data_IF_059585383018
#
_entry.id   IF_059585383018
#
_cell.length_a   1.000
_cell.length_b   1.000
_cell.length_c   1.000
_cell.angle_alpha   90.00
_cell.angle_beta   90.00
_cell.angle_gamma   90.00
#
_symmetry.space_group_name_H-M   'P 1'
#
loop_
_entity.id
_entity.type
_entity.pdbx_description
1 polymer ?
#
# COMPACT_ATOMS: atom_id res chain seq x y z
N UNK A 1 17.79 13.13 30.30
CA UNK A 1 17.48 13.98 28.64
C UNK A 1 18.63 13.18 27.76
N UNK A 2 17.85 12.19 27.04
CA UNK A 2 19.31 11.69 25.80
C UNK A 2 18.47 12.14 24.71
N UNK A 3 19.08 12.78 23.78
CA UNK A 3 18.52 13.39 22.41
C UNK A 3 18.78 12.28 21.45
N UNK A 4 18.10 11.67 21.29
CA UNK A 4 18.18 10.88 19.72
C UNK A 4 18.55 11.66 18.51
N UNK A 5 19.54 11.75 18.10
CA UNK A 5 20.11 12.43 16.84
C UNK A 5 19.35 11.88 15.11
N UNK A 6 18.24 12.00 15.45
CA UNK A 6 17.34 12.02 13.66
C UNK A 6 18.85 12.59 12.60
N UNK A 7 19.39 12.10 11.94
CA UNK A 7 20.49 12.35 11.08
C UNK A 7 19.32 12.55 9.64
N UNK A 8 19.23 13.13 8.45
CA UNK A 8 18.52 13.24 7.41
C UNK A 8 19.49 11.52 6.78
N UNK A 9 18.21 10.96 6.43
CA UNK A 9 19.03 9.84 5.27
C UNK A 9 18.91 10.70 3.81
N UNK A 10 19.59 10.71 3.30
CA UNK A 10 20.09 11.13 1.87
C UNK A 10 19.20 10.32 0.99
N UNK A 11 18.60 11.23 0.12
CA UNK A 11 17.86 11.22 -0.99
C UNK A 11 18.77 10.67 -1.89
N UNK A 12 18.36 9.86 -2.55
CA UNK A 12 18.78 9.08 -3.59
C UNK A 12 18.81 10.19 -5.13
N UNK A 13 19.78 10.66 -5.69
CA UNK A 13 19.52 11.81 -6.78
C UNK A 13 19.19 11.17 -8.01
N UNK A 14 18.21 10.79 -8.22
CA UNK A 14 17.51 9.94 -9.28
C UNK A 14 15.83 10.01 -8.72
N UNK A 15 15.01 11.60 -9.19
CA UNK A 15 13.78 10.95 -9.54
C UNK A 15 13.23 10.28 -10.28
N UNK A 16 12.49 9.19 -10.23
CA UNK A 16 11.60 8.78 -10.94
C UNK A 16 10.85 9.23 -11.82
N UNK A 17 11.40 9.46 -13.11
CA UNK A 17 10.59 10.05 -13.83
C UNK A 17 9.63 9.97 -14.40
N UNK A 18 8.33 11.59 -13.80
CA UNK A 18 7.06 11.22 -13.78
C UNK A 18 6.54 10.22 -12.81
N UNK A 19 5.60 11.52 -11.98
CA UNK A 19 4.88 10.91 -10.95
C UNK A 19 3.69 9.79 -11.32
N UNK A 20 3.29 8.82 -10.79
CA UNK A 20 2.12 7.99 -11.52
C UNK A 20 1.00 8.52 -12.06
N UNK A 21 0.76 8.19 -13.46
CA UNK A 21 -0.57 9.10 -13.95
C UNK A 21 -2.04 9.15 -12.44
N UNK A 22 -2.48 9.62 -12.28
CA UNK A 22 -3.97 9.48 -11.54
C UNK A 22 -4.65 8.20 -12.12
N UNK A 23 -5.10 7.64 -10.91
CA UNK A 23 -5.84 6.01 -11.38
C UNK A 23 -7.65 6.40 -11.04
N UNK A 24 -8.17 7.38 -10.40
CA UNK A 24 -9.64 7.73 -10.05
C UNK A 24 -9.07 7.45 -8.80
N UNK A 25 -8.89 7.29 -7.79
CA UNK A 25 -8.82 6.91 -6.67
C UNK A 25 -9.42 8.35 -5.47
N UNK A 26 -10.03 8.01 -4.18
CA UNK A 26 -10.92 8.46 -3.84
C UNK A 26 -10.07 8.31 -2.23
N UNK A 27 -10.02 8.84 -1.31
CA UNK A 27 -9.74 8.84 0.23
C UNK A 27 -10.64 8.86 1.21
N UNK A 28 -11.75 8.33 0.71
CA UNK A 28 -12.88 8.73 2.11
C UNK A 28 -12.52 8.01 3.15
N UNK A 29 -12.09 7.20 3.16
CA UNK A 29 -11.53 6.73 4.92
C UNK A 29 -10.76 7.28 5.57
N UNK A 30 -9.77 7.98 4.86
CA UNK A 30 -8.59 9.00 5.49
C UNK A 30 -9.43 10.12 5.70
N UNK A 31 -10.18 10.89 4.74
CA UNK A 31 -10.46 12.21 4.81
C UNK A 31 -11.83 12.56 6.01
N UNK A 32 -12.91 11.24 5.90
CA UNK A 32 -14.02 10.89 6.82
C UNK A 32 -13.75 10.82 8.33
N UNK A 33 -12.63 9.86 8.09
CA UNK A 33 -12.48 9.41 9.54
C UNK A 33 -10.71 9.57 10.07
N UNK A 34 -10.84 11.22 10.61
CA UNK A 34 -9.63 11.07 11.26
C UNK A 34 -9.32 10.07 12.49
N UNK A 35 -7.80 10.72 12.42
CA UNK A 35 -6.70 9.98 13.55
C UNK A 35 -7.07 8.18 13.37
N UNK A 36 -7.46 7.39 12.94
CA UNK A 36 -7.34 6.15 12.73
C UNK A 36 -6.53 5.51 11.40
N UNK A 37 -5.83 6.66 10.69
CA UNK A 37 -4.74 6.21 9.76
C UNK A 37 -3.93 7.09 9.87
N UNK A 38 -2.36 6.49 9.84
CA UNK A 38 -1.21 7.33 10.08
C UNK A 38 -0.99 7.68 8.09
N UNK A 39 -0.57 8.30 7.59
CA UNK A 39 0.15 8.72 5.95
C UNK A 39 1.40 8.25 5.68
N UNK A 40 1.69 7.11 4.96
CA UNK A 40 2.94 6.34 5.07
C UNK A 40 3.40 5.93 3.28
N UNK A 41 4.28 5.88 3.25
CA UNK A 41 5.47 5.48 1.85
C UNK A 41 5.62 4.28 1.82
N UNK A 42 5.36 3.13 1.28
CA UNK A 42 5.73 2.02 1.18
C UNK A 42 7.52 2.07 0.94
N UNK A 43 8.00 0.92 1.37
CA UNK A 43 9.69 0.73 1.26
C UNK A 43 10.02 0.43 -0.48
N UNK A 44 11.22 0.90 -0.64
CA UNK A 44 11.86 0.50 -2.03
C UNK A 44 11.74 -1.26 -2.26
N UNK A 45 10.77 -1.16 -3.73
CA UNK A 45 11.19 -2.43 -4.53
C UNK A 45 12.02 -2.76 -5.31
N UNK A 46 13.25 -3.17 -5.32
CA UNK A 46 14.52 -2.99 -5.97
C UNK A 46 13.75 -4.38 -7.15
N UNK A 47 14.10 -3.47 -8.72
CA UNK A 47 13.37 -4.55 -10.16
C UNK A 47 11.88 -4.83 -9.18
N UNK A 48 10.55 -3.93 -9.18
CA UNK A 48 9.64 -4.51 -9.32
C UNK A 48 9.36 -4.96 -10.60
N UNK A 49 8.34 -6.34 -10.47
CA UNK A 49 8.06 -7.01 -11.51
C UNK A 49 6.71 -7.86 -11.38
N UNK A 50 5.25 -7.51 -11.92
CA UNK A 50 4.41 -8.05 -12.32
C UNK A 50 4.44 -9.35 -12.37
N UNK A 51 4.09 -10.61 -11.58
CA UNK A 51 4.34 -11.86 -11.63
C UNK A 51 2.92 -12.79 -12.28
N UNK A 52 1.85 -12.38 -11.90
CA UNK A 52 0.42 -12.10 -12.25
C UNK A 52 -0.54 -11.25 -11.97
N UNK A 53 -1.20 -11.36 -12.79
CA UNK A 53 -2.36 -9.84 -12.66
C UNK A 53 -3.94 -10.67 -13.15
N UNK A 54 -4.77 -10.38 -12.35
CA UNK A 54 -6.16 -10.52 -12.41
C UNK A 54 -6.66 -8.86 -13.45
N UNK A 55 -6.60 -9.22 -14.98
CA UNK A 55 -6.76 -8.86 -15.82
C UNK A 55 -8.48 -8.38 -15.51
N UNK A 56 -9.33 -9.28 -15.61
CA UNK A 56 -10.71 -9.44 -15.54
C UNK A 56 -11.55 -8.26 -14.56
N UNK A 57 -10.54 -8.55 -13.35
CA UNK A 57 -10.62 -7.71 -12.00
C UNK A 57 -9.93 -6.31 -12.51
N UNK A 58 -8.82 -6.52 -12.67
CA UNK A 58 -8.19 -4.85 -12.95
C UNK A 58 -9.25 -4.11 -14.18
N UNK A 59 -10.19 -4.58 -15.29
CA UNK A 59 -10.63 -4.31 -16.20
C UNK A 59 -12.30 -3.27 -15.46
N UNK A 60 -12.49 -4.58 -14.54
CA UNK A 60 -13.85 -4.69 -13.81
C UNK A 60 -13.61 -2.86 -12.43
N UNK A 61 -12.49 -3.05 -12.15
CA UNK A 61 -12.13 -1.51 -11.68
C UNK A 61 -11.89 -0.43 -11.97
N UNK A 62 -11.58 -0.49 -13.03
CA UNK A 62 -11.38 0.70 -14.68
C UNK A 62 -9.97 0.78 -14.75
N UNK A 63 -9.54 0.07 -14.16
CA UNK A 63 -7.97 0.05 -14.20
C UNK A 63 -7.35 -0.48 -15.39
N UNK A 64 -6.42 -0.07 -16.44
CA UNK A 64 -5.45 -1.02 -17.58
C UNK A 64 -4.50 -1.84 -17.16
N UNK A 65 -5.17 -3.41 -17.66
CA UNK A 65 -3.74 -3.71 -17.34
C UNK A 65 -2.98 -3.83 -17.96
N UNK A 66 -2.70 -2.63 -19.10
CA UNK A 66 -1.50 -3.06 -19.64
C UNK A 66 -0.22 -2.14 -18.95
N UNK A 67 -1.35 -0.66 -18.48
CA UNK A 67 -0.53 0.50 -17.43
C UNK A 67 0.08 -0.45 -15.82
N UNK A 68 -0.81 -1.38 -15.47
CA UNK A 68 -0.14 -2.32 -14.71
C UNK A 68 1.02 -3.10 -14.47
N UNK A 69 1.31 -3.22 -15.87
CA UNK A 69 2.28 -4.19 -16.31
C UNK A 69 3.50 -3.43 -16.43
N UNK A 70 3.15 -2.26 -16.49
CA UNK A 70 4.16 -1.13 -17.15
C UNK A 70 5.55 -1.38 -15.79
N UNK A 71 6.37 -1.16 -15.89
CA UNK A 71 7.53 -0.67 -14.63
C UNK A 71 6.67 0.47 -13.37
N UNK A 72 6.45 1.49 -13.86
CA UNK A 72 5.23 2.40 -13.24
C UNK A 72 4.24 1.78 -12.50
N UNK A 73 3.69 0.60 -12.88
CA UNK A 73 2.81 -0.13 -12.11
C UNK A 73 2.78 -0.70 -11.39
N UNK A 74 4.29 -1.02 -11.61
CA UNK A 74 4.61 -2.27 -10.71
C UNK A 74 5.01 -1.81 -9.35
N UNK A 75 5.82 -0.15 -9.91
CA UNK A 75 6.49 0.08 -8.67
C UNK A 75 5.15 0.79 -7.81
N UNK A 76 4.10 1.19 -8.17
CA UNK A 76 2.53 1.11 -7.45
C UNK A 76 2.00 0.03 -7.06
N UNK A 77 2.00 -1.32 -7.68
CA UNK A 77 1.96 -2.21 -7.07
C UNK A 77 2.30 -2.65 -5.84
N UNK A 78 4.13 -2.43 -5.99
CA UNK A 78 4.47 -3.08 -4.62
C UNK A 78 5.06 -1.79 -3.42
N UNK A 79 3.89 -0.83 -3.93
CA UNK A 79 3.94 0.03 -3.05
C UNK A 79 5.00 1.34 -2.53
N UNK A 80 5.97 1.45 -3.59
CA UNK A 80 7.23 1.82 -3.63
C UNK A 80 6.63 3.31 -4.31
N UNK A 81 6.06 3.53 -4.98
CA UNK A 81 5.13 4.63 -6.10
C UNK A 81 3.75 4.99 -5.30
N UNK A 82 3.20 5.92 -5.28
CA UNK A 82 1.62 6.68 -5.19
C UNK A 82 1.22 7.01 -6.58
N UNK A 83 0.05 6.58 -6.95
CA UNK A 83 -0.50 7.63 -7.85
C UNK A 83 -0.77 9.19 -7.18
N UNK A 84 -1.11 10.13 -8.58
CA UNK A 84 -0.63 11.77 -8.24
C UNK A 84 -1.95 11.61 -6.81
N UNK A 85 -3.24 10.58 -6.94
CA UNK A 85 -4.53 10.96 -6.65
C UNK A 85 -4.99 10.34 -5.25
N UNK A 86 -3.28 9.60 -4.90
CA UNK A 86 -3.83 9.01 -3.62
C UNK A 86 -2.53 9.26 -2.56
N UNK A 87 -3.48 9.48 -1.30
CA UNK A 87 -2.36 9.52 -0.29
C UNK A 87 -2.35 7.75 0.32
N UNK A 88 -0.95 7.20 0.37
CA UNK A 88 -1.23 5.94 0.81
C UNK A 88 -1.26 6.15 2.62
N UNK A 89 -1.80 5.15 3.17
CA UNK A 89 -1.92 5.37 4.12
C UNK A 89 -1.95 4.10 5.26
N UNK A 90 -1.29 3.63 6.05
CA UNK A 90 -1.34 2.43 7.39
C UNK A 90 -2.43 2.89 8.38
N UNK A 91 -3.95 1.82 8.31
CA UNK A 91 -4.68 2.04 9.48
C UNK A 91 -3.90 1.41 10.69
N UNK A 92 -4.56 1.87 11.83
CA UNK A 92 -4.68 1.81 12.79
C UNK A 92 -6.42 0.61 13.32
N UNK A 93 -5.78 -0.01 14.07
CA UNK A 93 -7.28 -0.62 14.94
C UNK A 93 -6.53 -1.91 16.20
N UNK A 94 -6.94 -2.07 16.75
CA UNK A 94 -7.16 -3.31 17.93
C UNK A 94 -7.82 -4.65 17.56
N UNK A 95 -7.31 -5.40 18.33
CA UNK A 95 -8.00 -6.85 18.54
C UNK A 95 -7.68 -7.75 19.65
N UNK A 96 -8.18 -8.97 19.45
CA UNK A 96 -7.98 -9.92 20.37
C UNK A 96 -7.26 -10.99 19.79
N UNK A 97 -6.24 -11.28 19.89
CA UNK A 97 -5.21 -12.66 19.41
C UNK A 97 -4.74 -13.39 20.54
N UNK A 98 -5.67 -14.97 20.10
CA UNK A 98 -5.40 -16.04 21.02
C UNK A 98 -6.11 -16.03 22.30
N UNK A 99 -6.79 -15.14 22.37
CA UNK A 99 -7.28 -14.81 23.59
C UNK A 99 -7.12 -13.74 24.45
N UNK A 100 -6.06 -12.92 24.14
CA UNK A 100 -5.68 -11.76 24.45
C UNK A 100 -6.07 -10.50 23.65
N UNK A 101 -6.85 -9.53 24.73
CA UNK A 101 -6.60 -7.97 23.73
C UNK A 101 -5.24 -7.60 23.84
N UNK A 102 -5.18 -7.11 22.75
CA UNK A 102 -3.92 -6.47 21.59
C UNK A 102 -4.57 -4.82 22.09
N UNK A 103 -3.99 -3.80 22.54
CA UNK A 103 -4.78 -2.11 22.88
C UNK A 103 -4.32 -1.90 21.55
N UNK A 104 -3.01 -2.14 20.58
CA UNK A 104 -2.41 -1.55 18.95
C UNK A 104 -1.97 -2.72 18.43
N UNK A 105 -2.97 -2.77 17.31
CA UNK A 105 -2.61 -3.66 16.42
C UNK A 105 -2.51 -2.16 15.21
N UNK A 106 -2.87 -2.64 14.05
CA UNK A 106 -2.65 -2.03 12.73
C UNK A 106 -2.15 -2.85 11.64
N UNK A 107 -2.00 -1.89 10.58
CA UNK A 107 -1.74 -2.45 9.36
C UNK A 107 0.00 -2.58 9.26
N UNK A 108 0.65 -3.65 9.76
CA UNK A 108 1.82 -3.91 10.01
C UNK A 108 3.07 -4.28 8.59
N UNK A 109 2.21 -4.59 7.98
CA UNK A 109 2.65 -4.61 6.46
C UNK A 109 1.42 -4.36 5.31
N UNK A 110 0.79 -3.67 5.12
CA UNK A 110 0.05 -2.87 4.22
C UNK A 110 -0.36 -1.50 3.71
N UNK A 111 -0.41 -0.87 3.36
CA UNK A 111 -1.49 0.12 3.18
C UNK A 111 -2.11 0.54 1.68
N UNK A 112 -3.28 0.88 2.79
CA UNK A 112 -4.57 1.71 1.62
C UNK A 112 -3.98 2.67 1.33
N UNK A 113 -3.90 2.26 -0.31
CA UNK A 113 -4.04 3.27 -1.45
C UNK A 113 -5.15 4.44 -2.00
N UNK A 114 -5.85 3.92 -1.40
CA UNK A 114 -7.32 5.02 -1.80
C UNK A 114 -8.15 3.95 -2.09
N UNK A 115 -9.93 4.55 -2.90
CA UNK A 115 -10.84 3.72 -3.20
C UNK A 115 -10.89 3.91 -5.14
N UNK A 116 -11.36 2.72 -4.88
CA UNK A 116 -12.39 3.08 -6.48
C UNK A 116 -13.81 2.82 -6.76
N UNK A 117 -13.73 2.85 -7.55
CA UNK A 117 -15.39 2.37 -7.91
C UNK A 117 -15.27 1.09 -8.71
N UNK A 118 -15.98 -0.03 -8.85
CA UNK A 118 -15.81 -0.84 -9.47
C UNK A 118 -16.79 -0.23 -10.82
N UNK A 119 -17.29 -1.50 -11.82
CA UNK A 119 -18.43 -1.24 -12.89
C UNK A 119 -19.59 -1.27 -12.61
N UNK A 120 -20.29 -1.64 -11.35
CA UNK A 120 -21.20 -1.09 -10.67
C UNK A 120 -21.36 -0.30 -10.21
N UNK A 121 -20.40 0.72 -10.14
CA UNK A 121 -20.80 1.53 -9.21
C UNK A 121 -19.90 1.62 -7.63
N UNK A 122 -19.79 0.11 -7.15
CA UNK A 122 -19.26 0.08 -5.73
C UNK A 122 -17.93 0.56 -5.60
N UNK A 123 -17.72 1.18 -4.29
CA UNK A 123 -16.87 1.66 -3.77
C UNK A 123 -16.04 0.61 -3.13
N UNK A 124 -14.58 0.25 -3.48
CA UNK A 124 -13.57 -1.13 -3.03
C UNK A 124 -12.38 -0.17 -2.22
N UNK A 125 -11.50 -0.87 -1.96
CA UNK A 125 -10.56 -0.22 -1.16
C UNK A 125 -9.48 -0.87 -1.93
N UNK A 126 -8.53 -0.31 -2.38
CA UNK A 126 -7.27 -0.98 -2.82
C UNK A 126 -6.09 -1.28 -2.04
N UNK A 127 -6.11 -2.37 -1.58
CA UNK A 127 -4.80 -1.98 -0.36
C UNK A 127 -3.41 -2.40 -0.59
N UNK A 128 -2.72 -2.23 -0.79
CA UNK A 128 -1.34 -2.88 -0.80
C UNK A 128 -0.70 -3.90 -0.34
N UNK A 129 -0.41 -5.26 0.18
CA UNK A 129 0.29 -5.87 0.91
C UNK A 129 1.34 -6.09 0.91
N UNK A 130 2.50 -6.24 1.93
CA UNK A 130 4.13 -6.37 1.63
C UNK A 130 4.12 -5.13 0.72
N UNK A 131 3.72 -4.21 1.11
CA UNK A 131 4.89 -2.73 1.18
C UNK A 131 5.63 -2.24 1.55
N UNK A 132 5.92 -2.75 3.06
CA UNK A 132 7.18 -2.67 3.68
C UNK A 132 6.49 -2.56 5.33
N UNK A 133 7.77 -2.25 5.75
CA UNK A 133 7.22 -2.02 7.38
C UNK A 133 6.58 -0.76 7.77
N UNK A 134 5.63 -0.60 8.29
CA UNK A 134 5.17 1.23 8.68
C UNK A 134 4.93 1.05 10.36
N UNK A 135 4.24 2.16 10.82
CA UNK A 135 4.69 2.13 12.34
C UNK A 135 3.76 1.20 13.26
N UNK A 136 3.03 0.25 12.29
CA UNK A 136 2.66 -0.74 12.97
C UNK A 136 3.38 -2.10 12.80
N UNK A 137 4.11 -2.40 12.18
CA UNK A 137 4.85 -3.14 12.19
C UNK A 137 5.56 -4.09 13.28
N UNK A 138 5.46 -3.53 14.26
CA UNK A 138 6.07 -4.25 15.23
C UNK A 138 6.90 -5.01 15.91
N UNK A 139 8.27 -4.74 14.82
CA UNK A 139 9.46 -5.51 14.80
C UNK A 139 9.68 -6.42 13.18
N UNK A 140 8.31 -6.70 12.78
CA UNK A 140 8.44 -7.55 11.96
C UNK A 140 8.84 -6.12 10.47
N UNK A 141 9.87 -6.74 9.31
CA UNK A 141 10.63 -6.03 7.99
C UNK A 141 9.06 -5.34 7.66
N UNK A 142 7.93 -5.85 7.45
CA UNK A 142 6.66 -5.15 6.53
C UNK A 142 6.23 -6.03 5.46
N UNK A 143 7.42 -7.39 4.62
CA UNK A 143 7.56 -7.70 3.84
C UNK A 143 6.58 -8.78 3.61
N UNK A 144 6.46 -9.14 2.31
CA UNK A 144 5.30 -10.69 2.14
C UNK A 144 6.36 -11.58 0.81
N UNK A 145 6.97 -12.48 1.53
CA UNK A 145 7.04 -13.54 0.45
C UNK A 145 6.02 -13.84 -0.55
N UNK A 146 6.42 -14.04 -1.56
CA UNK A 146 5.88 -14.40 -3.09
C UNK A 146 4.85 -15.75 -2.88
N UNK A 147 5.84 -16.59 -2.22
CA UNK A 147 4.40 -17.88 -1.87
C UNK A 147 3.33 -17.93 -1.05
N UNK A 148 3.51 -16.38 0.14
CA UNK A 148 2.04 -16.35 0.57
C UNK A 148 1.56 -15.54 -0.35
N UNK A 149 1.36 -14.53 -0.81
CA UNK A 149 0.71 -13.85 -1.51
C UNK A 149 0.51 -14.66 -2.82
N UNK A 150 0.71 -15.44 -3.57
CA UNK A 150 0.05 -16.11 -4.13
C UNK A 150 -0.94 -17.10 -3.95
N UNK A 151 -0.10 -17.68 -2.29
CA UNK A 151 -1.51 -18.73 -1.98
C UNK A 151 -2.85 -17.71 -1.58
N UNK A 152 -2.73 -16.65 -0.98
CA UNK A 152 -3.82 -15.95 -0.82
C UNK A 152 -4.16 -15.11 -2.25
N UNK A 153 -3.71 -15.02 -3.63
CA UNK A 153 -4.11 -14.52 -4.60
C UNK A 153 -5.12 -15.89 -4.95
N UNK A 154 -5.19 -17.19 -4.80
CA UNK A 154 -5.39 -18.38 -5.91
C UNK A 154 -6.58 -18.58 -4.77
N UNK A 155 -7.03 -18.36 -3.11
CA UNK A 155 -7.98 -18.82 -2.45
C UNK A 155 -8.87 -18.14 -2.47
#
# INVERSE_FOLDING_TARGET
MSEFATGPVAASDNPPSSVPSSWGLESTLVDDVPGFTVPWQGAPAPDPRVLILNENLARSLGLDPSMLRSEQGAGVLSGALAPADSTPSAMAYAGHQFGGFVPLLGDGRALLLGELHDEHGRRVDLHLKGSGATPFSRGGDGRAVVSAMLREYLI
#
